data_IF_004843824765
#
_entry.id   IF_004843824765
#
_cell.length_a   1.000
_cell.length_b   1.000
_cell.length_c   1.000
_cell.angle_alpha   90.00
_cell.angle_beta   90.00
_cell.angle_gamma   90.00
#
_symmetry.space_group_name_H-M   'P 1'
#
loop_
_entity.id
_entity.type
_entity.pdbx_description
1 polymer ?
#
# COMPACT_ATOMS: atom_id res chain seq x y z
N UNK A 1 10.64 -11.40 -4.97
CA UNK A 1 11.30 -12.61 -5.81
C UNK A 1 11.04 -13.12 -6.74
N UNK A 2 9.74 -13.51 -6.72
CA UNK A 2 8.83 -14.76 -7.08
C UNK A 2 8.42 -13.75 -8.78
N UNK A 3 7.62 -12.37 -8.22
CA UNK A 3 6.83 -12.30 -9.13
C UNK A 3 7.25 -11.82 -10.31
N UNK A 4 8.56 -10.75 -10.38
CA UNK A 4 8.77 -10.64 -11.23
C UNK A 4 9.73 -11.68 -12.56
N UNK A 5 9.44 -13.26 -12.08
CA UNK A 5 9.96 -13.72 -12.99
C UNK A 5 8.54 -14.57 -13.23
N UNK A 6 7.35 -14.77 -12.41
CA UNK A 6 6.25 -15.06 -12.76
C UNK A 6 5.39 -14.17 -13.88
N UNK A 7 5.78 -12.76 -13.80
CA UNK A 7 5.48 -11.74 -14.95
C UNK A 7 5.90 -12.42 -15.93
N UNK A 8 7.19 -12.50 -16.83
CA UNK A 8 8.37 -12.95 -17.43
C UNK A 8 7.80 -14.65 -18.07
N UNK A 9 6.83 -15.52 -17.62
CA UNK A 9 6.47 -17.09 -17.36
C UNK A 9 5.45 -17.23 -17.23
N UNK A 10 3.91 -17.07 -17.51
CA UNK A 10 3.01 -17.49 -17.04
C UNK A 10 2.33 -18.24 -16.94
N UNK A 11 2.99 -19.32 -17.19
CA UNK A 11 2.64 -21.20 -17.38
C UNK A 11 3.45 -21.73 -16.04
N UNK A 12 4.07 -21.14 -15.81
CA UNK A 12 5.29 -21.69 -14.62
C UNK A 12 4.04 -21.84 -13.72
N UNK A 13 4.07 -22.82 -13.33
CA UNK A 13 2.89 -23.59 -12.28
C UNK A 13 3.49 -23.99 -10.54
N UNK A 14 4.99 -23.77 -11.02
CA UNK A 14 5.59 -24.04 -9.82
C UNK A 14 6.15 -22.31 -9.31
N UNK A 15 6.36 -21.44 -9.64
CA UNK A 15 6.26 -19.95 -9.80
C UNK A 15 4.51 -19.40 -9.47
N UNK A 16 3.48 -20.05 -10.04
CA UNK A 16 2.35 -19.45 -9.77
C UNK A 16 1.94 -20.26 -8.60
N UNK A 17 2.97 -21.63 -7.59
CA UNK A 17 2.05 -21.93 -6.91
C UNK A 17 2.87 -21.37 -5.63
N UNK A 18 3.84 -21.19 -5.60
CA UNK A 18 4.72 -20.66 -4.67
C UNK A 18 4.29 -18.74 -3.99
N UNK A 19 3.93 -18.29 -5.44
CA UNK A 19 2.96 -16.81 -5.38
C UNK A 19 1.78 -17.35 -4.67
N UNK A 20 0.98 -17.63 -4.77
CA UNK A 20 -0.41 -18.21 -4.65
C UNK A 20 -0.42 -18.43 -3.17
N UNK A 21 1.23 -19.66 -2.33
CA UNK A 21 1.33 -19.79 -1.48
C UNK A 21 1.19 -18.25 -0.60
N UNK A 22 2.90 -17.69 -0.78
CA UNK A 22 2.57 -16.70 -0.27
C UNK A 22 1.43 -15.63 -0.22
N UNK A 23 0.59 -15.64 -1.06
CA UNK A 23 -0.93 -14.94 -1.20
C UNK A 23 -1.35 -15.43 0.01
N UNK A 24 -1.57 -16.60 0.07
CA UNK A 24 -2.17 -17.32 1.30
C UNK A 24 -1.57 -16.90 2.72
N UNK A 25 -0.39 -16.81 2.79
CA UNK A 25 0.16 -16.69 4.34
C UNK A 25 -0.01 -15.16 4.73
N UNK A 26 0.01 -14.06 3.85
CA UNK A 26 -0.18 -12.87 4.11
C UNK A 26 -1.94 -12.43 4.43
N UNK A 27 -2.41 -13.01 3.52
CA UNK A 27 -3.64 -12.90 3.77
C UNK A 27 -4.39 -13.90 5.13
N UNK A 28 -3.41 -14.80 5.53
CA UNK A 28 -3.95 -15.83 6.66
C UNK A 28 -3.36 -14.56 7.80
N UNK A 29 -4.04 -15.52 9.10
CA UNK A 29 -3.96 -14.71 10.51
C UNK A 29 -2.31 -15.43 11.17
N UNK A 30 -1.37 -15.64 10.43
CA UNK A 30 -0.21 -16.22 10.74
C UNK A 30 0.69 -14.43 10.89
N UNK A 31 0.46 -13.50 9.90
CA UNK A 31 0.69 -12.67 9.89
C UNK A 31 0.71 -11.95 11.18
N UNK A 32 -0.12 -12.44 12.64
CA UNK A 32 -0.51 -11.73 13.65
C UNK A 32 0.16 -11.63 14.52
N UNK A 33 0.97 -13.09 14.51
CA UNK A 33 2.10 -13.81 15.64
C UNK A 33 2.99 -13.38 15.77
N UNK A 34 3.03 -11.58 15.70
CA UNK A 34 4.46 -11.12 16.33
C UNK A 34 4.48 -9.97 16.42
N UNK A 35 3.31 -9.53 16.13
CA UNK A 35 2.81 -7.63 16.83
C UNK A 35 1.39 -7.46 16.19
N UNK A 36 0.40 -8.44 16.05
CA UNK A 36 -0.88 -8.09 15.40
C UNK A 36 -1.20 -7.64 13.57
N UNK A 37 -1.90 -7.95 12.89
CA UNK A 37 -2.09 -7.62 11.68
C UNK A 37 -1.91 -6.11 10.85
N UNK A 38 -1.01 -5.09 11.74
CA UNK A 38 -1.15 -3.75 11.34
C UNK A 38 -2.57 -3.07 11.47
N UNK A 39 -2.87 -2.20 11.51
CA UNK A 39 -3.76 -0.94 11.42
C UNK A 39 -4.23 -1.12 9.64
N UNK A 40 -3.56 -1.70 8.81
CA UNK A 40 -4.05 -1.82 7.46
C UNK A 40 -4.66 -0.64 7.04
N UNK A 41 -4.24 0.75 7.67
CA UNK A 41 -4.98 2.17 6.97
C UNK A 41 -4.69 2.48 5.82
N UNK A 42 -3.44 2.10 5.16
CA UNK A 42 -3.65 2.12 3.67
C UNK A 42 -4.46 1.86 2.68
N UNK A 43 -5.09 0.76 3.39
CA UNK A 43 -6.17 -0.44 2.54
C UNK A 43 -7.62 0.63 2.88
N UNK A 44 -8.00 1.38 4.16
CA UNK A 44 -8.72 1.91 3.99
C UNK A 44 -8.85 3.18 3.63
N UNK A 45 -8.17 3.73 3.27
CA UNK A 45 -8.00 5.22 2.04
C UNK A 45 -8.23 4.94 1.15
N UNK A 46 -7.30 3.63 0.53
CA UNK A 46 -7.43 2.87 -0.60
C UNK A 46 -8.52 2.31 -1.36
N UNK A 47 -9.82 1.88 -0.56
CA UNK A 47 -10.82 1.64 -0.74
C UNK A 47 -11.65 2.61 -1.12
N UNK A 48 -11.87 4.05 -0.88
CA UNK A 48 -12.71 4.69 -1.02
C UNK A 48 -12.09 5.14 -2.51
N UNK A 49 -11.02 5.42 -2.60
CA UNK A 49 -10.87 5.44 -3.90
C UNK A 49 -11.24 4.63 -5.24
N UNK A 50 -10.69 3.29 -4.35
CA UNK A 50 -11.25 2.18 -5.48
C UNK A 50 -12.92 2.12 -6.40
N UNK A 51 -13.62 2.86 -4.96
CA UNK A 51 -15.15 2.54 -5.04
C UNK A 51 -15.65 3.66 -5.57
N UNK A 52 -14.88 5.36 -5.57
CA UNK A 52 -15.45 6.33 -6.24
C UNK A 52 -15.07 6.03 -8.36
N UNK A 53 -14.00 5.21 -8.41
CA UNK A 53 -13.13 5.15 -9.29
C UNK A 53 -13.34 4.07 -10.46
N UNK A 54 -14.09 3.03 -9.51
CA UNK A 54 -14.13 1.53 -10.45
C UNK A 54 -12.65 1.03 -10.86
N UNK A 55 -11.86 1.36 -9.72
CA UNK A 55 -10.31 0.94 -9.99
C UNK A 55 -9.97 -0.16 -9.44
N UNK A 56 -8.49 -1.41 -9.99
CA UNK A 56 -8.66 -2.37 -9.45
C UNK A 56 -7.75 -1.60 -7.81
N UNK A 57 -8.51 -2.67 -6.79
CA UNK A 57 -8.15 -2.31 -5.69
C UNK A 57 -6.37 -2.23 -5.42
N UNK A 58 -5.64 -3.68 -6.18
CA UNK A 58 -3.82 -3.69 -5.92
C UNK A 58 -3.46 -2.74 -6.36
N UNK A 59 -4.43 -1.48 -7.49
CA UNK A 59 -3.77 -0.49 -8.16
C UNK A 59 -3.74 0.70 -7.38
N UNK A 60 -4.96 0.98 -6.61
CA UNK A 60 -5.01 2.13 -6.03
C UNK A 60 -4.05 1.87 -5.01
N UNK A 61 -4.25 0.50 -4.11
CA UNK A 61 -3.02 0.06 -2.74
C UNK A 61 -1.61 0.69 -3.33
N UNK A 62 -1.10 0.35 -4.42
CA UNK A 62 -0.05 0.55 -5.28
C UNK A 62 0.75 1.69 -5.46
N UNK A 63 -0.47 2.46 -5.51
CA UNK A 63 -0.04 4.27 -5.93
C UNK A 63 0.16 4.67 -4.54
N UNK A 64 -1.01 4.41 -3.74
CA UNK A 64 -0.86 4.96 -2.46
C UNK A 64 0.53 4.29 -1.53
N UNK A 65 0.96 3.26 -1.01
CA UNK A 65 1.82 2.75 -0.54
C UNK A 65 3.35 3.86 -0.09
N UNK A 66 3.71 4.26 -1.32
CA UNK A 66 5.05 5.28 -1.11
C UNK A 66 4.52 6.31 -0.04
N UNK A 67 3.46 6.98 -0.60
CA UNK A 67 3.20 8.31 0.15
C UNK A 67 2.72 8.22 1.57
N UNK A 68 1.99 7.04 2.06
CA UNK A 68 1.57 6.67 3.26
C UNK A 68 2.95 5.98 3.73
N UNK A 69 3.43 5.43 3.61
CA UNK A 69 4.85 5.10 4.23
C UNK A 69 5.70 5.93 4.07
N UNK A 70 5.77 7.18 3.75
CA UNK A 70 6.51 8.43 3.92
C UNK A 70 5.50 9.50 5.57
N UNK A 71 4.15 9.30 5.12
CA UNK A 71 3.62 9.98 6.20
C UNK A 71 3.87 9.28 7.30
N UNK A 72 3.63 7.77 7.15
CA UNK A 72 3.92 6.56 8.59
C UNK A 72 5.05 6.97 9.27
N UNK A 73 6.39 7.54 8.42
CA UNK A 73 7.65 7.87 8.53
C UNK A 73 8.15 7.78 10.11
N UNK A 74 7.81 9.02 10.42
CA UNK A 74 8.43 9.57 11.84
C UNK A 74 7.56 8.95 12.62
N UNK A 75 6.61 8.01 13.02
CA UNK A 75 6.18 7.22 13.96
C UNK A 75 6.49 6.04 13.63
N UNK A 76 7.19 5.25 12.62
CA UNK A 76 7.47 3.71 12.41
C UNK A 76 8.89 3.43 11.54
N UNK A 77 9.69 4.60 12.00
CA UNK A 77 10.97 4.51 11.55
C UNK A 77 11.87 3.13 11.36
N UNK A 78 11.65 2.45 12.69
CA UNK A 78 12.29 1.29 12.82
C UNK A 78 11.40 0.31 12.06
N UNK A 79 10.47 0.29 11.44
CA UNK A 79 9.67 -0.65 10.80
C UNK A 79 10.24 -0.50 9.28
N UNK A 80 10.56 0.74 8.44
CA UNK A 80 10.84 0.97 7.52
C UNK A 80 12.20 0.72 7.54
N UNK A 81 13.25 0.89 8.23
CA UNK A 81 14.42 0.36 8.25
C UNK A 81 14.70 -1.67 8.31
N UNK A 82 13.58 -1.58 9.02
CA UNK A 82 13.98 -3.74 9.14
C UNK A 82 13.40 -3.78 7.91
N UNK A 83 12.06 -3.44 7.15
CA UNK A 83 11.60 -3.79 5.78
C UNK A 83 12.97 -3.63 4.96
N UNK A 84 13.58 -2.42 4.79
CA UNK A 84 14.83 -2.35 4.45
C UNK A 84 15.84 -3.65 4.31
N UNK A 85 16.74 -3.54 5.09
CA UNK A 85 17.21 -4.18 5.59
C UNK A 85 16.82 -6.03 5.50
N UNK A 86 16.33 -6.37 5.78
CA UNK A 86 15.37 -8.01 6.20
C UNK A 86 14.98 -8.02 4.88
N UNK A 87 14.30 -7.47 4.28
CA UNK A 87 13.47 -7.64 3.03
C UNK A 87 14.24 -7.30 1.18
N UNK A 88 14.78 -6.32 1.27
CA UNK A 88 15.52 -6.09 0.17
C UNK A 88 17.24 -6.00 0.18
N UNK A 89 17.54 -6.01 1.54
CA UNK A 89 19.21 -5.35 2.33
C UNK A 89 19.58 -4.27 1.44
N UNK A 90 18.32 -3.09 2.01
CA UNK A 90 18.79 -1.54 1.57
C UNK A 90 18.56 -1.16 3.09
N UNK A 91 19.26 -0.29 3.61
CA UNK A 91 18.39 1.17 4.39
C UNK A 91 17.85 1.71 4.41
N UNK A 92 17.25 2.14 3.25
CA UNK A 92 15.89 2.99 2.98
C UNK A 92 14.84 1.42 2.24
N UNK A 93 13.91 1.66 3.27
CA UNK A 93 12.78 0.57 2.72
C UNK A 93 11.65 1.23 2.22
N UNK A 94 11.93 2.45 1.92
CA UNK A 94 10.64 3.04 1.50
C UNK A 94 11.01 3.02 0.01
N UNK A 95 12.56 3.61 -0.43
CA UNK A 95 13.04 3.82 -1.83
C UNK A 95 13.13 2.23 -1.96
N UNK A 96 13.44 1.42 -1.63
CA UNK A 96 13.75 -0.08 -1.65
C UNK A 96 11.97 -0.46 -1.88
N UNK A 97 11.02 -0.14 -1.89
CA UNK A 97 9.54 -0.44 -1.80
C UNK A 97 9.34 0.39 -3.42
N UNK A 98 9.45 1.33 -3.59
CA UNK A 98 9.23 2.06 -4.88
C UNK A 98 10.00 1.71 -5.99
N UNK A 99 10.89 1.51 -6.22
CA UNK A 99 12.16 0.58 -6.78
C UNK A 99 11.18 -0.74 -6.96
N UNK A 100 10.64 -1.83 -6.01
CA UNK A 100 10.64 -2.77 -6.52
C UNK A 100 9.05 -2.99 -7.20
N UNK A 101 8.42 -1.77 -6.86
CA UNK A 101 6.79 -1.39 -7.91
C UNK A 101 7.13 -0.86 -8.87
N UNK A 102 8.43 -0.23 -9.40
CA UNK A 102 8.81 -0.03 -10.34
C UNK A 102 8.97 -1.23 -11.68
N UNK A 103 9.59 -2.08 -10.82
CA UNK A 103 10.40 -3.24 -11.30
C UNK A 103 8.94 -4.63 -11.85
N UNK A 104 8.42 -4.28 -11.34
CA UNK A 104 7.03 -4.80 -11.10
C UNK A 104 5.37 -4.44 -12.49
N UNK A 105 6.19 -3.22 -12.50
CA UNK A 105 5.01 -2.30 -13.21
C UNK A 105 4.05 -1.64 -12.13
N UNK A 106 3.99 -1.65 -11.30
CA UNK A 106 3.25 -1.29 -10.22
C UNK A 106 3.09 0.15 -9.43
N UNK A 107 4.60 0.94 -9.88
CA UNK A 107 4.49 2.25 -9.45
C UNK A 107 3.87 2.92 -10.02
N UNK A 108 2.37 3.06 -9.56
CA UNK A 108 1.36 3.69 -10.08
C UNK A 108 1.08 5.27 -9.86
N UNK A 109 0.49 6.03 -10.83
CA UNK A 109 0.21 7.58 -9.81
C UNK A 109 -1.14 7.87 -9.94
N UNK A 110 -2.23 8.41 -9.20
CA UNK A 110 -3.43 8.24 -8.72
C UNK A 110 -3.72 8.84 -10.35
N UNK A 111 -2.96 10.35 -10.85
CA UNK A 111 -3.49 10.87 -12.22
C UNK A 111 -3.47 9.70 -13.37
N UNK A 112 -2.47 8.58 -13.45
CA UNK A 112 -2.07 7.98 -14.62
C UNK A 112 -3.56 6.67 -14.25
N UNK A 113 -4.30 6.57 -13.08
CA UNK A 113 -5.33 5.84 -12.90
C UNK A 113 -6.64 7.02 -12.81
N UNK A 114 -6.81 7.94 -14.02
CA UNK A 114 -7.93 8.69 -14.23
C UNK A 114 -8.21 9.69 -12.94
N UNK A 115 -7.97 9.39 -12.13
CA UNK A 115 -8.24 10.19 -10.44
C UNK A 115 -8.51 11.54 -10.72
N UNK A 116 -9.52 12.24 -10.06
CA UNK A 116 -9.37 13.63 -10.12
C UNK A 116 -8.80 14.63 -8.48
N UNK A 117 -7.97 15.41 -8.53
CA UNK A 117 -7.64 16.60 -7.16
C UNK A 117 -8.89 16.72 -6.52
N UNK A 118 -9.86 17.02 -7.42
CA UNK A 118 -11.27 17.85 -7.00
C UNK A 118 -11.57 17.33 -6.38
N UNK A 119 -11.78 16.03 -6.43
CA UNK A 119 -12.38 14.87 -5.39
C UNK A 119 -11.29 14.55 -3.90
N UNK A 120 -10.64 14.93 -3.87
CA UNK A 120 -9.85 14.26 -2.58
C UNK A 120 -9.91 14.58 -1.28
N UNK A 121 -10.70 15.55 -1.18
CA UNK A 121 -11.27 16.37 -0.28
C UNK A 121 -12.60 15.59 0.12
N UNK A 122 -13.19 15.04 -1.02
CA UNK A 122 -14.33 14.67 -0.46
C UNK A 122 -14.34 13.17 0.02
N UNK A 123 -13.55 12.63 -0.92
CA UNK A 123 -13.39 10.88 -0.68
C UNK A 123 -12.58 11.07 0.41
N UNK A 124 -11.55 12.49 1.24
CA UNK A 124 -10.56 11.93 2.56
C UNK A 124 -11.97 11.90 3.74
N UNK A 125 -12.94 12.78 3.36
CA UNK A 125 -13.83 13.08 4.37
C UNK A 125 -15.09 12.25 4.40
N UNK A 126 -15.30 11.95 3.50
CA UNK A 126 -16.08 10.44 3.38
C UNK A 126 -15.40 9.01 3.97
N UNK A 127 -13.96 8.88 3.55
CA UNK A 127 -13.28 7.72 4.85
C UNK A 127 -12.95 8.21 6.25
N UNK A 128 -13.07 9.20 6.55
CA UNK A 128 -13.36 9.56 8.13
C UNK A 128 -14.02 9.77 8.80
N UNK A 129 -15.54 10.13 7.73
CA UNK A 129 -16.45 10.07 8.52
C UNK A 129 -17.24 8.39 8.59
N UNK A 130 -16.57 7.15 8.08
CA UNK A 130 -17.38 6.07 7.88
C UNK A 130 -16.41 4.51 8.52
N UNK A 131 -15.35 4.89 7.98
CA UNK A 131 -14.13 4.29 8.56
C UNK A 131 -13.55 4.51 9.72
N UNK A 132 -13.99 3.94 10.75
CA UNK A 132 -13.78 4.70 11.97
C UNK A 132 -11.91 3.54 11.98
N UNK A 133 -11.16 2.61 11.50
CA UNK A 133 -10.43 1.88 11.49
C UNK A 133 -9.10 2.35 11.30
N UNK A 134 -9.55 3.65 10.42
CA UNK A 134 -8.50 4.79 10.10
C UNK A 134 -7.70 5.68 11.56
N UNK A 135 -8.44 5.36 12.22
CA UNK A 135 -8.27 5.88 13.96
C UNK A 135 -7.27 5.33 14.92
N UNK A 136 -7.05 3.59 13.92
CA UNK A 136 -5.95 2.73 14.65
C UNK A 136 -4.53 3.18 14.39
N UNK A 137 -4.65 4.18 13.31
CA UNK A 137 -2.65 4.51 12.89
C UNK A 137 -2.38 5.35 14.25
N UNK A 138 -0.87 5.32 14.29
CA UNK A 138 -0.20 5.89 15.26
C UNK A 138 -0.17 7.16 15.26
N UNK A 139 -0.22 7.66 14.11
CA UNK A 139 -0.46 9.31 13.67
C UNK A 139 -1.88 9.72 12.95
N UNK A 140 -2.29 10.51 13.57
CA UNK A 140 -3.94 11.48 13.30
C UNK A 140 -3.93 11.27 11.36
N UNK A 141 -5.29 9.62 11.32
CA UNK A 141 -5.58 10.49 10.05
C UNK A 141 -6.28 11.33 9.51
N UNK A 142 -6.62 12.48 10.09
CA UNK A 142 -7.70 12.96 9.54
C UNK A 142 -7.95 13.41 7.92
N UNK A 143 -8.80 14.21 7.37
CA UNK A 143 -9.00 14.51 6.10
C UNK A 143 -7.80 15.17 5.53
N UNK A 144 -7.26 15.80 6.25
CA UNK A 144 -6.52 17.38 5.85
C UNK A 144 -5.04 16.36 5.38
N UNK A 145 -4.63 15.13 6.37
CA UNK A 145 -3.68 14.27 5.93
C UNK A 145 -3.74 13.61 5.19
N UNK A 146 -5.02 12.61 4.76
CA UNK A 146 -5.39 12.06 4.28
C UNK A 146 -5.18 12.38 2.95
N UNK A 147 -6.02 13.86 2.50
CA UNK A 147 -6.22 14.10 1.29
C UNK A 147 -4.67 14.77 0.72
N UNK A 148 -3.79 14.87 1.65
CA UNK A 148 -2.30 15.07 1.13
C UNK A 148 -1.69 14.10 0.71
N UNK A 149 -1.75 12.66 1.78
CA UNK A 149 -1.54 11.68 1.17
C UNK A 149 -1.65 11.02 -0.66
N UNK A 150 -3.10 11.47 -0.70
CA UNK A 150 -3.99 11.39 -1.88
C UNK A 150 -2.53 12.43 -2.88
N UNK A 151 -2.75 13.65 -2.54
CA UNK A 151 -1.92 14.68 -3.41
C UNK A 151 -0.26 14.02 -3.75
N UNK A 152 0.51 13.87 -2.25
CA UNK A 152 1.28 13.16 -2.70
C UNK A 152 1.46 11.90 -3.42
N UNK A 153 0.60 11.29 -4.01
CA UNK A 153 0.60 10.14 -4.89
C UNK A 153 0.12 10.20 -6.64
N UNK A 154 -0.21 11.41 -6.42
CA UNK A 154 -1.12 11.71 -7.59
C UNK A 154 0.22 12.16 -8.96
#
# INVERSE_FOLDING_TARGET
ELLPKGLARLDDIEIRTQLSWASIIACSQFGTLGGGYGQRTCHFIANFLSGYYDIAHGACLAALLPAWMRYTLPVRKERFHSLGKNVFGEEDGIAATERWLEKVGMKLRLRDLGMKPELFEEIAARCVRTDARIKAHPRLLDVDAIKQIYQDSY
#
